data_IF_116336341669
#
_entry.id   IF_116336341669
#
_cell.length_a   1.000
_cell.length_b   1.000
_cell.length_c   1.000
_cell.angle_alpha   90.00
_cell.angle_beta   90.00
_cell.angle_gamma   90.00
#
_symmetry.space_group_name_H-M   'P 1'
#
loop_
_entity.id
_entity.type
_entity.pdbx_description
1 polymer ?
#
# COMPACT_ATOMS: atom_id res chain seq x y z
N UNK A 1 -19.90 16.23 -15.62
CA UNK A 1 -18.94 15.71 -15.08
C UNK A 1 -19.87 13.91 -15.15
N UNK A 2 -18.95 13.04 -15.70
CA UNK A 2 -19.54 11.84 -15.45
C UNK A 2 -18.90 11.02 -14.55
N UNK A 3 -19.84 10.40 -13.09
CA UNK A 3 -18.74 10.13 -12.22
C UNK A 3 -17.91 8.44 -12.81
N UNK A 4 -16.93 7.92 -12.53
CA UNK A 4 -16.13 6.98 -12.33
C UNK A 4 -17.23 5.57 -12.41
N UNK A 5 -18.53 5.54 -11.66
CA UNK A 5 -19.36 4.19 -12.07
C UNK A 5 -19.71 4.03 -13.17
N UNK A 6 -20.43 5.53 -13.84
CA UNK A 6 -21.21 5.36 -15.16
C UNK A 6 -20.18 5.29 -16.49
N UNK A 7 -18.82 5.38 -16.15
CA UNK A 7 -18.21 5.57 -17.18
C UNK A 7 -17.59 3.69 -17.11
N UNK A 8 -17.49 3.21 -16.20
CA UNK A 8 -17.07 1.66 -15.67
C UNK A 8 -18.84 0.79 -16.34
N UNK A 9 -20.21 1.65 -16.26
CA UNK A 9 -21.40 0.90 -16.16
C UNK A 9 -20.83 0.45 -18.05
N UNK A 10 -21.25 2.02 -18.92
CA UNK A 10 -20.90 1.68 -20.34
C UNK A 10 -19.48 1.31 -20.99
N UNK A 11 -19.07 0.87 -20.20
CA UNK A 11 -17.49 0.17 -20.52
C UNK A 11 -18.07 -1.74 -20.25
N UNK A 12 -18.75 -1.84 -19.65
CA UNK A 12 -19.12 -2.92 -19.35
C UNK A 12 -20.96 -3.15 -19.81
N UNK A 13 -20.97 -2.18 -20.97
CA UNK A 13 -21.94 -2.70 -21.79
C UNK A 13 -23.69 -2.42 -20.96
N UNK A 14 -23.61 -1.78 -19.59
CA UNK A 14 -24.71 -1.26 -18.96
C UNK A 14 -25.52 -0.42 -19.88
N UNK A 15 -26.69 0.01 -19.87
CA UNK A 15 -27.51 0.88 -20.96
C UNK A 15 -27.79 1.38 -19.27
N UNK A 16 -27.59 3.20 -19.72
CA UNK A 16 -28.33 3.90 -17.96
C UNK A 16 -29.50 4.70 -18.57
N UNK A 17 -30.47 4.14 -17.79
CA UNK A 17 -31.88 4.59 -17.95
C UNK A 17 -32.50 5.55 -17.41
N UNK A 18 -32.19 6.06 -15.85
CA UNK A 18 -32.35 7.24 -14.99
C UNK A 18 -31.04 8.08 -14.89
N UNK A 19 -31.36 9.08 -15.18
CA UNK A 19 -30.26 9.87 -14.10
C UNK A 19 -30.80 10.79 -13.25
N UNK A 20 -31.44 11.09 -11.97
CA UNK A 20 -32.51 11.52 -11.35
C UNK A 20 -31.70 11.76 -10.33
N UNK A 21 -32.21 13.53 -9.83
CA UNK A 21 -31.74 14.13 -8.52
C UNK A 21 -32.77 14.19 -7.58
N UNK A 22 -32.60 13.72 -6.42
CA UNK A 22 -33.82 13.76 -4.82
C UNK A 22 -32.75 14.56 -4.41
N UNK A 23 -33.27 16.16 -3.83
CA UNK A 23 -32.70 16.44 -2.70
C UNK A 23 -31.22 17.26 -3.34
N UNK A 24 -30.15 16.31 -2.36
CA UNK A 24 -28.72 16.23 -2.25
C UNK A 24 -28.18 14.84 -2.96
N UNK A 25 -28.76 13.87 -3.03
CA UNK A 25 -28.56 12.66 -3.64
C UNK A 25 -29.01 12.39 -5.36
N UNK A 26 -28.02 11.78 -5.78
CA UNK A 26 -28.11 11.50 -7.27
C UNK A 26 -27.96 10.01 -7.50
N UNK A 27 -29.55 9.64 -7.99
CA UNK A 27 -29.80 8.09 -8.31
C UNK A 27 -29.60 8.17 -9.87
N UNK A 28 -28.96 6.95 -10.09
CA UNK A 28 -29.25 6.70 -11.21
C UNK A 28 -29.78 4.90 -11.43
N UNK A 29 -30.15 4.80 -12.54
CA UNK A 29 -30.67 3.02 -12.39
C UNK A 29 -29.62 2.68 -14.04
N UNK A 30 -29.09 1.29 -13.95
CA UNK A 30 -28.46 0.59 -15.11
C UNK A 30 -29.26 -0.44 -15.77
N UNK A 31 -29.00 -1.01 -16.83
CA UNK A 31 -29.70 -2.04 -17.02
C UNK A 31 -29.05 -2.66 -18.09
N UNK A 32 -28.62 -4.15 -18.84
CA UNK A 32 -28.05 -4.80 -19.35
C UNK A 32 -28.53 -6.49 -19.16
N UNK A 33 -27.72 -7.28 -19.86
CA UNK A 33 -27.23 -8.07 -19.95
C UNK A 33 -26.43 -8.66 -18.42
N UNK A 34 -27.00 -10.09 -18.14
CA UNK A 34 -26.31 -10.55 -16.85
C UNK A 34 -24.48 -10.98 -17.11
N UNK A 35 -24.23 -11.48 -18.31
CA UNK A 35 -22.96 -11.08 -18.44
C UNK A 35 -22.23 -9.60 -18.70
N UNK A 36 -23.34 -8.65 -19.17
CA UNK A 36 -22.88 -7.19 -19.01
C UNK A 36 -22.33 -6.78 -17.21
N UNK A 37 -23.25 -7.55 -16.03
CA UNK A 37 -23.37 -7.08 -14.57
C UNK A 37 -22.57 -7.72 -14.83
N UNK A 38 -21.92 -8.73 -14.66
CA UNK A 38 -21.08 -9.70 -14.00
C UNK A 38 -19.73 -8.88 -14.32
N UNK A 39 -19.22 -8.41 -15.82
CA UNK A 39 -17.94 -7.47 -15.67
C UNK A 39 -18.26 -6.04 -15.13
N UNK A 40 -19.39 -5.67 -14.86
CA UNK A 40 -19.48 -4.09 -14.51
C UNK A 40 -18.81 -4.22 -12.84
N UNK A 41 -19.71 -5.63 -12.37
CA UNK A 41 -19.40 -5.71 -10.71
C UNK A 41 -17.73 -6.82 -10.41
N UNK A 42 -16.83 -6.76 -11.73
CA UNK A 42 -15.73 -7.42 -11.29
C UNK A 42 -14.89 -5.91 -11.29
N UNK A 43 -15.25 -4.92 -12.78
CA UNK A 43 -14.75 -3.72 -12.62
C UNK A 43 -14.83 -2.91 -11.88
N UNK A 44 -15.88 -2.65 -10.79
CA UNK A 44 -16.26 -2.03 -9.44
C UNK A 44 -15.73 -2.80 -8.57
N UNK A 45 -14.86 -3.97 -8.72
CA UNK A 45 -14.34 -4.54 -7.24
C UNK A 45 -12.98 -4.24 -8.11
N UNK A 46 -12.51 -4.21 -8.94
CA UNK A 46 -10.92 -4.03 -9.53
C UNK A 46 -10.25 -2.41 -8.60
N UNK A 47 -11.73 -1.43 -8.68
CA UNK A 47 -11.91 -0.25 -9.04
C UNK A 47 -11.36 -0.02 -6.97
N UNK A 48 -12.09 -0.76 -6.51
CA UNK A 48 -12.43 -0.16 -5.10
C UNK A 48 -11.06 -1.00 -4.23
N UNK A 49 -10.19 -1.98 -5.07
CA UNK A 49 -8.91 -2.25 -5.18
C UNK A 49 -7.82 -1.77 -4.83
N UNK A 50 -7.83 -0.70 -5.84
CA UNK A 50 -6.91 0.20 -6.65
C UNK A 50 -7.25 1.18 -5.69
N UNK A 51 -7.31 1.18 -4.37
CA UNK A 51 -6.74 2.23 -3.21
C UNK A 51 -5.49 2.46 -3.58
N UNK A 52 -5.73 4.10 -3.65
CA UNK A 52 -4.19 4.71 -4.01
C UNK A 52 -3.26 4.02 -2.88
N UNK A 53 -2.82 3.09 -3.39
CA UNK A 53 -0.68 3.54 -2.01
C UNK A 53 -1.11 4.70 -1.41
N UNK A 54 -1.41 4.99 -0.64
CA UNK A 54 -1.06 6.03 0.66
C UNK A 54 0.47 5.59 0.82
N UNK A 55 1.28 5.77 -0.08
CA UNK A 55 2.82 6.16 -0.03
C UNK A 55 2.94 6.82 1.09
N UNK A 56 3.10 6.84 2.09
CA UNK A 56 3.30 7.59 3.17
C UNK A 56 4.65 8.33 2.80
N UNK A 57 4.47 9.08 1.85
CA UNK A 57 4.98 10.14 1.58
C UNK A 57 5.03 11.11 3.04
N UNK A 58 5.68 10.19 3.81
CA UNK A 58 5.88 11.21 5.09
C UNK A 58 7.11 12.04 4.50
N UNK A 59 6.38 13.32 4.65
CA UNK A 59 7.05 14.69 4.20
C UNK A 59 8.27 14.24 3.33
N UNK A 60 8.66 14.07 2.51
CA UNK A 60 9.71 14.40 1.35
C UNK A 60 9.34 15.63 1.12
N UNK A 61 9.61 16.68 1.96
CA UNK A 61 9.85 17.89 1.71
C UNK A 61 11.51 17.75 1.44
N UNK A 62 11.77 18.31 -0.28
CA UNK A 62 13.19 18.45 -0.88
C UNK A 62 13.89 18.67 0.08
N UNK A 63 13.64 19.62 1.37
CA UNK A 63 14.84 20.00 2.10
C UNK A 63 15.53 19.04 2.96
N UNK A 64 14.37 18.23 3.51
CA UNK A 64 15.24 16.93 4.31
C UNK A 64 15.90 16.13 3.68
N UNK A 65 17.34 15.89 4.24
CA UNK A 65 18.20 14.89 3.76
C UNK A 65 17.50 13.46 4.17
N UNK A 66 17.54 12.33 3.37
CA UNK A 66 17.03 10.68 3.91
C UNK A 66 18.24 10.54 4.43
N UNK A 67 19.11 10.94 4.90
CA UNK A 67 20.26 10.18 6.09
C UNK A 67 19.99 10.63 7.08
N UNK A 68 19.64 12.18 7.40
CA UNK A 68 19.54 12.46 8.54
C UNK A 68 17.79 11.97 9.23
N UNK A 69 16.89 11.80 8.95
CA UNK A 69 16.22 11.32 9.05
C UNK A 69 16.28 9.32 8.84
N UNK A 70 16.64 8.86 8.50
CA UNK A 70 17.42 7.71 8.91
C UNK A 70 17.71 7.19 10.36
N UNK A 71 18.74 8.19 10.52
CA UNK A 71 19.47 8.30 11.26
C UNK A 71 19.15 8.78 12.66
N UNK A 72 18.03 9.48 12.43
CA UNK A 72 17.09 9.76 13.54
C UNK A 72 15.88 8.84 13.88
N UNK A 73 15.17 8.01 12.65
CA UNK A 73 14.75 6.55 13.24
C UNK A 73 15.31 5.96 13.98
N UNK A 74 16.79 5.87 13.87
CA UNK A 74 17.28 4.62 14.35
C UNK A 74 18.11 4.99 15.88
N UNK A 75 17.66 6.05 15.97
CA UNK A 75 18.36 7.21 17.71
C UNK A 75 16.92 6.69 18.21
N UNK A 76 15.80 6.60 17.36
CA UNK A 76 14.62 6.59 18.26
C UNK A 76 14.50 5.26 18.65
N UNK A 77 14.61 4.59 17.90
CA UNK A 77 14.52 3.18 17.23
C UNK A 77 15.62 2.34 18.71
N UNK A 78 16.63 3.04 18.74
CA UNK A 78 17.97 2.65 19.53
C UNK A 78 17.59 3.09 21.21
N UNK A 79 16.57 4.61 21.35
CA UNK A 79 16.24 4.83 22.36
C UNK A 79 15.46 3.61 23.36
N UNK A 80 14.48 2.88 22.02
CA UNK A 80 13.39 2.18 22.78
C UNK A 80 13.71 0.98 23.13
N UNK A 81 15.06 0.39 22.78
CA UNK A 81 15.86 -0.99 23.55
C UNK A 81 16.34 -0.52 24.96
N UNK A 82 16.76 1.10 25.41
CA UNK A 82 16.76 1.12 26.69
C UNK A 82 15.65 0.87 27.91
N UNK A 83 14.43 0.39 27.13
CA UNK A 83 13.22 0.19 28.20
C UNK A 83 12.59 -1.20 27.94
N UNK A 84 13.57 -2.17 27.27
CA UNK A 84 13.42 -3.42 27.06
C UNK A 84 14.79 -4.35 27.08
N UNK A 85 14.85 -4.68 28.71
CA UNK A 85 15.25 -5.60 29.35
C UNK A 85 14.53 -6.63 29.89
N UNK A 86 14.55 -8.01 29.47
CA UNK A 86 14.23 -8.71 29.97
C UNK A 86 15.76 -9.84 29.79
N UNK A 87 16.32 -10.02 30.77
CA UNK A 87 17.30 -10.87 31.42
C UNK A 87 17.63 -11.63 29.81
N UNK A 88 19.20 -11.32 29.50
CA UNK A 88 19.92 -12.78 28.80
C UNK A 88 21.53 -13.00 29.40
N UNK A 89 21.77 -13.78 30.07
CA UNK A 89 22.96 -13.78 30.64
C UNK A 89 24.52 -14.74 29.09
N UNK A 90 25.16 -13.91 29.87
CA UNK A 90 26.51 -13.75 28.67
C UNK A 90 27.29 -14.64 28.84
N UNK A 91 28.53 -14.85 27.67
CA UNK A 91 29.68 -15.89 27.76
C UNK A 91 29.83 -17.10 26.92
N UNK A 92 30.88 -17.10 25.79
CA UNK A 92 31.78 -16.89 25.92
C UNK A 92 32.96 -16.84 24.67
N UNK A 93 33.75 -16.13 24.37
CA UNK A 93 34.93 -16.06 23.70
C UNK A 93 35.69 -17.07 23.85
N UNK A 94 35.91 -17.91 22.39
CA UNK A 94 36.93 -18.68 22.21
C UNK A 94 37.16 -18.86 20.64
N UNK A 95 38.19 -18.60 19.93
CA UNK A 95 39.91 -18.28 19.89
C UNK A 95 40.31 -18.15 18.96
N UNK A 96 41.41 -17.27 19.06
CA UNK A 96 41.93 -17.24 17.59
C UNK A 96 43.07 -18.70 16.74
N UNK A 97 43.32 -18.40 15.71
CA UNK A 97 44.31 -19.68 15.04
C UNK A 97 43.82 -20.50 13.95
N UNK A 98 43.97 -20.65 12.57
CA UNK A 98 45.61 -20.58 11.96
C UNK A 98 44.89 -21.14 10.72
N UNK A 99 45.53 -20.62 9.56
CA UNK A 99 46.51 -20.91 8.50
C UNK A 99 45.69 -22.33 7.62
N UNK A 100 45.31 -22.13 6.33
CA UNK A 100 45.42 -22.88 5.05
C UNK A 100 44.38 -22.58 4.21
N UNK A 101 45.09 -21.78 2.93
CA UNK A 101 45.54 -22.41 1.86
C UNK A 101 44.29 -23.57 0.93
N UNK A 102 44.83 -22.74 -0.71
CA UNK A 102 44.45 -23.74 -1.37
C UNK A 102 42.64 -23.90 -2.21
N UNK A 103 42.13 -23.84 -3.34
CA UNK A 103 42.48 -23.05 -4.34
C UNK A 103 41.47 -23.19 -5.43
N UNK A 104 40.97 -22.08 -6.18
CA UNK A 104 41.05 -22.49 -7.31
C UNK A 104 40.07 -23.55 -7.70
N UNK A 105 38.31 -22.71 -8.19
CA UNK A 105 38.18 -23.20 -9.81
C UNK A 105 37.74 -21.30 -10.94
#
# INVERSE_FOLDING_TARGET
MQSDMLRMARKSGMTILLDGRIGKEAYMSVSGSTDALQRFAHDVRVSLLKRPKRTARAARSRNVNPLVTARMRERIAAGAHRWRTPHAPRLTLRGRSSSARCERR
#
